data_IF_408773717449
#
_entry.id   IF_408773717449
#
_cell.length_a   1.000
_cell.length_b   1.000
_cell.length_c   1.000
_cell.angle_alpha   90.00
_cell.angle_beta   90.00
_cell.angle_gamma   90.00
#
_symmetry.space_group_name_H-M   'P 1'
#
loop_
_entity.id
_entity.type
_entity.pdbx_description
1 polymer ?
#
# COMPACT_ATOMS: atom_id res chain seq x y z
N UNK A 1 -4.78 1.06 -1.45
CA UNK A 1 -3.35 0.59 -2.65
C UNK A 1 -3.29 -0.82 -2.50
N UNK A 2 -2.23 -0.99 -3.29
CA UNK A 2 -1.65 -2.67 -3.09
C UNK A 2 -0.44 -1.87 -4.53
N UNK A 3 0.61 -2.90 -4.17
CA UNK A 3 1.75 -3.23 -5.44
C UNK A 3 1.04 -3.63 -6.79
N UNK A 4 0.09 -3.66 -7.08
CA UNK A 4 -0.53 -4.01 -8.16
C UNK A 4 -0.80 -2.57 -8.66
N UNK A 5 -1.03 -1.55 -7.62
CA UNK A 5 -1.22 -0.36 -8.58
C UNK A 5 0.18 0.28 -9.20
N UNK A 6 0.99 -0.49 -8.93
CA UNK A 6 2.01 -0.11 -9.98
C UNK A 6 2.83 -1.02 -11.22
N UNK A 7 2.13 -2.15 -10.79
CA UNK A 7 2.33 -3.04 -11.93
C UNK A 7 1.30 -4.06 -12.44
N UNK A 8 1.27 -4.10 -13.70
CA UNK A 8 0.03 -5.07 -14.52
C UNK A 8 0.27 -6.63 -14.28
N UNK A 9 -0.80 -7.39 -13.39
CA UNK A 9 -0.37 -8.70 -13.39
C UNK A 9 -1.39 -9.54 -14.91
N UNK A 10 -0.78 -10.60 -14.92
CA UNK A 10 -1.49 -11.44 -16.03
C UNK A 10 -2.52 -12.23 -15.37
N UNK A 11 -3.71 -12.17 -15.99
CA UNK A 11 -5.71 -11.93 -15.30
C UNK A 11 -5.82 -11.49 -14.15
N UNK A 12 -4.82 -10.13 -14.15
CA UNK A 12 -5.34 -9.01 -12.76
C UNK A 12 -6.20 -8.18 -12.90
N UNK A 13 -6.53 -7.91 -14.25
CA UNK A 13 -7.72 -7.11 -15.06
C UNK A 13 -8.64 -5.97 -14.24
N UNK A 14 -9.50 -6.16 -13.51
CA UNK A 14 -9.95 -5.55 -12.37
C UNK A 14 -9.63 -5.13 -11.51
N UNK A 15 -9.18 -6.11 -11.05
CA UNK A 15 -8.28 -5.93 -9.42
C UNK A 15 -6.99 -4.62 -9.75
N UNK A 16 -6.23 -4.81 -10.84
CA UNK A 16 -5.13 -4.03 -11.44
C UNK A 16 -5.41 -2.41 -11.53
N UNK A 17 -7.09 -2.80 -12.60
CA UNK A 17 -7.32 -0.78 -12.98
C UNK A 17 -8.10 -0.66 -11.62
N UNK A 18 -8.35 -1.57 -10.67
CA UNK A 18 -9.39 -0.29 -9.93
C UNK A 18 -7.90 -0.06 -8.59
N UNK A 19 -7.23 -0.86 -8.41
CA UNK A 19 -5.90 -0.64 -7.76
C UNK A 19 -4.89 0.66 -8.17
N UNK A 20 -5.18 0.61 -9.69
CA UNK A 20 -4.26 1.69 -10.12
C UNK A 20 -4.83 3.03 -10.17
N UNK A 21 -6.61 3.32 -10.60
CA UNK A 21 -7.76 4.19 -10.29
C UNK A 21 -7.85 4.31 -8.96
N UNK A 22 -7.13 4.16 -7.81
CA UNK A 22 -7.30 4.33 -6.77
C UNK A 22 -6.02 5.03 -6.14
N UNK A 23 -4.89 5.28 -6.43
CA UNK A 23 -3.55 5.69 -6.38
C UNK A 23 -3.62 6.97 -7.07
N UNK A 24 -4.40 6.73 -8.25
CA UNK A 24 -4.10 7.80 -9.60
C UNK A 24 -5.32 9.07 -7.95
N UNK A 25 -6.50 8.48 -7.98
CA UNK A 25 -7.09 9.61 -7.43
C UNK A 25 -6.32 9.71 -5.93
N UNK A 26 -5.46 8.72 -5.25
CA UNK A 26 -5.26 9.16 -4.15
C UNK A 26 -3.95 10.71 -4.20
N UNK A 27 -3.27 10.33 -5.36
CA UNK A 27 -2.04 11.57 -6.19
C UNK A 27 -3.09 12.82 -6.39
N UNK A 28 -4.35 12.85 -7.26
CA UNK A 28 -5.00 14.00 -7.27
C UNK A 28 -5.46 14.50 -5.94
N UNK A 29 -6.22 13.84 -4.96
CA UNK A 29 -6.12 14.27 -3.42
C UNK A 29 -5.54 15.40 -3.07
N UNK A 30 -3.90 14.64 -3.20
CA UNK A 30 -2.59 15.12 -2.28
C UNK A 30 -2.69 16.62 -2.78
N UNK A 31 -2.83 16.78 -4.24
CA UNK A 31 -2.34 17.60 -4.79
C UNK A 31 -3.93 18.92 -4.55
N UNK A 32 -4.70 18.22 -4.79
CA UNK A 32 -6.00 19.33 -4.26
C UNK A 32 -6.38 19.64 -2.91
N UNK A 33 -5.62 19.03 -1.82
CA UNK A 33 -5.30 19.23 -0.44
C UNK A 33 -4.28 19.91 0.11
N UNK A 34 -3.32 20.05 -0.69
CA UNK A 34 -1.99 20.54 -0.04
C UNK A 34 -2.32 21.88 0.30
N UNK A 35 -3.06 22.74 -0.16
CA UNK A 35 -3.23 24.00 -0.19
C UNK A 35 -4.00 24.24 1.09
N UNK A 36 -4.71 22.89 1.79
CA UNK A 36 -5.25 23.07 3.09
C UNK A 36 -4.45 22.08 4.43
N UNK A 37 -3.53 22.31 3.85
CA UNK A 37 -2.73 21.69 4.88
C UNK A 37 -2.66 20.19 5.23
N UNK A 38 -3.57 19.55 4.53
CA UNK A 38 -4.03 18.16 4.41
C UNK A 38 -3.07 16.99 4.29
N UNK A 39 -2.42 16.66 4.90
CA UNK A 39 -1.47 15.33 4.14
C UNK A 39 -2.54 14.49 3.88
N UNK A 40 -1.76 13.58 2.27
CA UNK A 40 -2.52 12.36 1.60
C UNK A 40 -1.41 11.32 1.90
N UNK A 41 -1.65 10.17 2.47
CA UNK A 41 -0.33 9.07 2.12
C UNK A 41 -0.90 8.28 1.20
N UNK A 42 -0.56 7.27 0.30
CA UNK A 42 -0.90 6.41 -0.54
C UNK A 42 0.10 5.08 0.09
N UNK A 43 -0.31 3.55 0.83
CA UNK A 43 -0.09 2.78 1.22
C UNK A 43 -0.12 1.91 0.39
N UNK A 44 0.85 1.27 -0.39
CA UNK A 44 0.66 0.22 -1.71
C UNK A 44 1.64 -0.88 -0.71
N UNK A 45 0.73 -2.21 0.00
CA UNK A 45 1.57 -3.37 0.37
C UNK A 45 1.51 -4.06 -0.69
N UNK A 46 2.63 -5.42 -0.79
CA UNK A 46 2.39 -6.30 -0.78
C UNK A 46 1.99 -7.60 -0.65
N UNK A 47 2.30 -8.89 -0.66
CA UNK A 47 1.87 -9.88 0.03
C UNK A 47 1.95 -9.65 1.72
N UNK A 48 0.97 -9.49 2.36
CA UNK A 48 0.37 -9.19 3.98
C UNK A 48 -0.26 -10.68 4.77
N UNK A 49 0.37 -11.22 5.62
CA UNK A 49 -0.54 -12.11 6.14
C UNK A 49 -1.73 -11.93 6.85
N UNK A 50 -2.93 -12.77 6.03
CA UNK A 50 -4.12 -12.58 6.88
C UNK A 50 -5.29 -13.63 6.71
N UNK A 51 -5.81 -13.93 7.60
CA UNK A 51 -7.03 -15.12 7.91
C UNK A 51 -6.81 -15.56 6.11
N UNK A 52 -7.14 -14.47 5.24
CA UNK A 52 -7.56 -15.11 3.45
C UNK A 52 -6.48 -15.76 3.61
N UNK A 53 -5.36 -15.82 3.74
CA UNK A 53 -4.30 -16.84 3.42
C UNK A 53 -4.06 -18.08 3.96
N UNK A 54 -5.39 -18.12 5.21
CA UNK A 54 -5.28 -19.88 5.98
C UNK A 54 -4.66 -21.23 5.22
N UNK A 55 -5.52 -21.06 3.79
CA UNK A 55 -5.31 -22.52 3.33
C UNK A 55 -4.96 -22.11 1.89
N UNK A 56 -4.00 -20.96 1.76
CA UNK A 56 -3.16 -21.28 0.22
C UNK A 56 -2.16 -21.60 0.32
N UNK A 57 -1.76 -22.10 1.76
CA UNK A 57 -0.08 -23.24 1.48
C UNK A 57 0.94 -22.23 1.71
N UNK A 58 0.64 -20.59 1.58
CA UNK A 58 1.99 -19.73 1.98
C UNK A 58 2.63 -20.00 3.30
N UNK A 59 3.25 -20.17 3.52
CA UNK A 59 4.20 -19.89 4.75
C UNK A 59 3.89 -18.69 5.68
N UNK A 60 3.49 -18.09 6.47
CA UNK A 60 3.17 -17.02 7.23
C UNK A 60 4.62 -16.25 6.72
N UNK A 61 5.68 -16.85 7.22
CA UNK A 61 7.62 -16.11 7.34
C UNK A 61 7.96 -15.87 5.83
N UNK A 62 6.97 -16.43 4.69
CA UNK A 62 7.15 -15.98 3.55
C UNK A 62 6.79 -14.31 3.02
N UNK A 63 6.11 -13.95 3.89
CA UNK A 63 5.18 -12.85 3.62
C UNK A 63 4.93 -11.49 4.78
N UNK A 64 4.91 -10.72 4.25
CA UNK A 64 4.75 -9.89 5.72
C UNK A 64 3.82 -9.95 6.93
N UNK A 65 3.88 -9.74 8.13
CA UNK A 65 3.26 -9.64 8.82
C UNK A 65 1.83 -8.16 8.90
N UNK A 66 0.95 -8.14 9.52
CA UNK A 66 -0.38 -7.04 9.35
C UNK A 66 0.10 -5.62 9.92
N UNK A 67 1.48 -6.52 11.03
CA UNK A 67 2.08 -5.05 12.04
C UNK A 67 2.95 -4.24 11.22
N UNK A 68 3.70 -5.21 10.10
CA UNK A 68 4.69 -4.31 9.28
C UNK A 68 3.73 -2.97 8.51
N UNK A 69 2.50 -3.54 7.97
CA UNK A 69 2.23 -2.46 7.57
C UNK A 69 1.69 -0.85 8.32
N UNK A 70 0.71 -1.51 9.35
CA UNK A 70 -0.11 -0.63 10.68
C UNK A 70 1.82 -0.12 11.23
N UNK A 71 2.55 -0.42 11.24
CA UNK A 71 3.61 0.22 12.01
C UNK A 71 3.88 1.33 10.65
N UNK A 72 4.19 1.05 9.47
CA UNK A 72 4.44 2.56 8.60
C UNK A 72 3.58 3.52 8.61
N UNK A 73 2.20 2.87 8.76
CA UNK A 73 0.91 3.68 8.45
C UNK A 73 1.15 5.11 9.94
N UNK A 74 0.96 3.94 11.47
CA UNK A 74 1.72 4.99 11.79
C UNK A 74 3.05 6.14 12.37
N UNK A 75 4.15 5.57 11.80
CA UNK A 75 5.06 6.16 11.45
C UNK A 75 5.04 7.41 10.63
N UNK A 76 4.64 7.20 9.82
CA UNK A 76 4.12 8.56 8.61
C UNK A 76 2.72 9.50 9.60
N UNK A 77 2.30 8.62 10.40
CA UNK A 77 1.27 9.61 11.06
C UNK A 77 2.34 10.84 11.99
N UNK A 78 3.07 9.68 12.82
CA UNK A 78 3.66 10.62 13.42
C UNK A 78 4.97 11.68 13.14
N UNK A 79 5.06 11.80 11.79
CA UNK A 79 6.06 13.01 11.57
C UNK A 79 5.53 14.33 11.89
N UNK A 80 6.12 15.47 11.60
CA UNK A 80 6.19 16.92 11.98
C UNK A 80 4.68 16.79 11.34
N UNK A 81 3.85 18.21 11.36
CA UNK A 81 3.11 18.92 10.37
C UNK A 81 3.67 19.26 8.72
N UNK A 82 4.98 19.40 8.92
CA UNK A 82 5.45 19.43 7.64
C UNK A 82 5.86 18.73 6.71
N UNK A 83 5.97 17.16 6.55
CA UNK A 83 6.20 15.97 5.95
C UNK A 83 5.33 15.50 5.82
N UNK A 84 4.80 14.80 4.68
CA UNK A 84 3.95 14.53 3.76
C UNK A 84 4.89 13.19 3.29
N UNK A 85 3.96 11.95 3.77
CA UNK A 85 5.00 10.97 3.16
C UNK A 85 4.08 10.43 1.89
N UNK A 86 4.62 10.62 1.01
CA UNK A 86 3.74 10.53 -0.51
C UNK A 86 3.04 9.39 -0.81
N UNK A 87 3.97 7.93 -0.96
CA UNK A 87 3.35 6.72 -0.93
C UNK A 87 4.57 5.88 0.00
N UNK A 88 4.04 4.72 0.29
CA UNK A 88 4.92 3.52 1.39
C UNK A 88 4.77 2.21 0.29
N UNK A 89 5.57 2.32 -0.41
CA UNK A 89 5.74 0.96 -1.13
C UNK A 89 6.48 -1.00 0.04
N UNK A 90 5.61 -1.49 0.19
CA UNK A 90 6.01 -2.32 0.88
C UNK A 90 6.30 -3.75 0.39
N UNK A 91 6.85 -5.10 0.62
CA UNK A 91 7.01 -5.81 -0.41
C UNK A 91 7.73 -7.24 0.88
N UNK A 92 7.18 -7.90 0.81
CA UNK A 92 8.12 -9.41 1.31
C UNK A 92 9.56 -9.43 1.08
N UNK A 93 10.48 -9.61 2.22
CA UNK A 93 11.84 -9.45 1.87
C UNK A 93 12.37 -10.61 0.56
N UNK A 94 12.09 -11.27 0.19
CA UNK A 94 12.19 -12.25 -0.96
C UNK A 94 11.09 -12.24 -2.13
N UNK A 95 10.47 -10.70 -1.97
CA UNK A 95 10.00 -10.82 -3.37
C UNK A 95 8.21 -10.85 -3.25
N UNK A 96 8.19 -10.33 -4.80
CA UNK A 96 6.21 -10.70 -4.71
C UNK A 96 5.97 -11.78 -4.65
N UNK A 97 5.17 -12.06 -4.59
CA UNK A 97 4.51 -14.07 -5.06
C UNK A 97 4.63 -14.28 -6.48
#
# INVERSE_FOLDING_TARGET
CSVASLKAYPNGGSYSISKYALLGFSENLREELRQYDIKVTSVCPGATYTPSWGESGVEPSRIMEASDVSGMVLAAYLLSPQANVDTIVMRPVKGDL
#
